data_IF_485303005998
#
_entry.id   IF_485303005998
#
_cell.length_a   1.000
_cell.length_b   1.000
_cell.length_c   1.000
_cell.angle_alpha   90.00
_cell.angle_beta   90.00
_cell.angle_gamma   90.00
#
_symmetry.space_group_name_H-M   'P 1'
#
loop_
_entity.id
_entity.type
_entity.pdbx_description
1 polymer ?
#
# COMPACT_ATOMS: atom_id res chain seq x y z
N UNK A 1 -7.31 34.74 41.10
CA UNK A 1 -6.83 32.99 41.33
C UNK A 1 -7.82 32.66 39.81
N UNK A 2 -7.16 32.64 38.84
CA UNK A 2 -7.29 32.13 37.56
C UNK A 2 -6.87 30.40 37.30
N UNK A 3 -7.99 29.84 36.87
CA UNK A 3 -7.93 28.52 36.79
C UNK A 3 -7.96 28.29 35.34
N UNK A 4 -6.46 27.78 34.97
CA UNK A 4 -6.13 27.93 33.40
C UNK A 4 -6.88 26.09 33.46
N UNK A 5 -8.06 26.43 32.00
CA UNK A 5 -8.30 24.36 31.59
C UNK A 5 -7.34 24.70 30.42
N UNK A 6 -6.68 23.25 30.93
CA UNK A 6 -6.10 22.38 29.50
C UNK A 6 -6.57 21.63 29.12
N UNK A 7 -6.77 22.16 28.01
CA UNK A 7 -7.70 21.44 26.85
C UNK A 7 -6.30 20.24 26.46
N UNK A 8 -6.70 18.84 27.09
CA UNK A 8 -5.98 17.83 26.16
C UNK A 8 -6.69 17.39 25.14
N UNK A 9 -6.05 17.97 23.62
CA UNK A 9 -5.95 17.31 22.55
C UNK A 9 -5.71 16.19 22.56
N UNK A 10 -6.40 15.21 22.59
CA UNK A 10 -6.58 13.77 22.36
C UNK A 10 -6.29 13.42 20.96
N UNK A 11 -5.23 12.93 20.34
CA UNK A 11 -4.97 12.21 19.28
C UNK A 11 -5.67 10.91 19.01
N UNK A 12 -7.02 10.96 18.75
CA UNK A 12 -7.53 9.67 18.70
C UNK A 12 -6.85 8.97 17.23
N UNK A 13 -6.73 8.36 17.66
CA UNK A 13 -6.23 7.04 16.66
C UNK A 13 -7.26 6.50 16.41
N UNK A 14 -8.06 7.11 14.86
CA UNK A 14 -9.72 6.01 15.10
C UNK A 14 -8.69 4.83 14.26
N UNK A 15 -8.71 3.93 15.00
CA UNK A 15 -8.88 2.64 14.54
C UNK A 15 -9.53 2.42 13.32
N UNK A 16 -9.40 2.30 11.98
CA UNK A 16 -10.41 1.88 10.85
C UNK A 16 -10.47 0.61 10.71
N UNK A 17 -11.78 0.30 11.50
CA UNK A 17 -12.49 -1.07 11.62
C UNK A 17 -13.21 -1.20 9.72
N UNK A 18 -12.52 -2.62 9.75
CA UNK A 18 -13.31 -2.68 8.17
C UNK A 18 -11.58 -3.15 7.21
N UNK A 19 -12.32 -3.86 6.38
CA UNK A 19 -10.75 -3.82 5.11
C UNK A 19 -10.59 -2.57 4.14
N UNK A 20 -9.18 -2.18 4.56
CA UNK A 20 -8.45 -1.14 3.54
C UNK A 20 -8.90 -1.18 2.46
N UNK A 21 -8.56 -3.00 1.73
CA UNK A 21 -8.40 -3.18 0.18
C UNK A 21 -9.97 -2.89 -0.40
N UNK A 22 -11.06 -3.07 0.50
CA UNK A 22 -12.58 -3.18 0.02
C UNK A 22 -12.84 -1.92 -0.01
N UNK A 23 -12.53 -0.90 1.31
CA UNK A 23 -13.43 -0.03 1.97
C UNK A 23 -12.79 1.57 0.87
N UNK A 24 -13.45 1.90 0.02
CA UNK A 24 -13.69 3.08 -0.92
C UNK A 24 -13.26 4.28 0.44
N UNK A 25 -11.69 4.75 -0.01
CA UNK A 25 -11.30 6.09 0.52
C UNK A 25 -10.88 5.73 2.03
N UNK A 26 -10.39 4.87 2.24
CA UNK A 26 -9.48 3.75 4.09
C UNK A 26 -8.19 3.93 3.56
N UNK A 27 -7.83 3.49 2.38
CA UNK A 27 -6.58 3.87 1.91
C UNK A 27 -6.33 4.78 1.42
N UNK A 28 -6.93 6.05 0.79
CA UNK A 28 -6.14 7.16 0.75
C UNK A 28 -5.85 8.32 1.75
N UNK A 29 -6.95 7.95 2.78
CA UNK A 29 -6.45 8.78 4.20
C UNK A 29 -5.60 7.78 4.75
N UNK A 30 -4.99 6.82 4.88
CA UNK A 30 -3.87 6.26 5.45
C UNK A 30 -2.89 6.70 4.39
N UNK A 31 -2.59 6.80 3.42
CA UNK A 31 -1.59 7.90 2.73
C UNK A 31 -1.63 8.85 2.98
N UNK A 32 -3.14 9.90 2.96
CA UNK A 32 -2.76 11.27 3.33
C UNK A 32 -2.01 11.45 4.91
N UNK A 33 -2.28 10.91 5.61
CA UNK A 33 -1.82 10.51 6.98
C UNK A 33 -0.19 10.45 6.47
N UNK A 34 0.60 9.66 5.80
CA UNK A 34 1.83 9.28 5.46
C UNK A 34 2.44 10.26 5.04
N UNK A 35 2.00 11.07 4.00
CA UNK A 35 2.32 12.39 3.17
C UNK A 35 2.54 13.49 4.49
N UNK A 36 1.92 13.80 5.82
CA UNK A 36 1.47 14.71 6.61
C UNK A 36 3.31 13.92 7.52
N UNK A 37 3.58 13.08 7.69
CA UNK A 37 4.48 12.74 8.96
C UNK A 37 5.39 13.98 8.68
N UNK A 38 6.22 13.92 9.78
CA UNK A 38 7.43 15.04 10.16
C UNK A 38 8.29 14.31 8.95
N UNK A 39 9.29 15.50 8.65
CA UNK A 39 10.33 15.02 7.27
C UNK A 39 9.83 14.56 6.09
N UNK A 40 8.33 14.36 5.57
CA UNK A 40 7.63 14.19 4.50
C UNK A 40 6.96 15.31 3.59
N UNK A 41 6.44 15.93 5.01
CA UNK A 41 5.35 17.15 4.58
C UNK A 41 5.98 17.74 3.96
N UNK A 42 5.35 18.45 2.75
CA UNK A 42 5.50 18.95 1.96
C UNK A 42 7.02 18.73 0.67
N UNK A 43 7.87 17.79 1.26
CA UNK A 43 8.73 16.72 -0.01
C UNK A 43 7.59 16.09 -1.12
N UNK A 44 8.42 16.29 -2.39
CA UNK A 44 8.23 14.78 -2.85
C UNK A 44 8.75 13.57 -2.40
N UNK A 45 7.87 12.62 -2.47
CA UNK A 45 7.83 11.28 -2.18
C UNK A 45 7.98 10.31 -3.12
N UNK A 46 9.15 9.90 -2.82
CA UNK A 46 9.76 8.94 -4.02
C UNK A 46 9.15 7.08 -3.94
N UNK A 47 8.19 6.20 -4.01
CA UNK A 47 8.05 4.91 -3.32
C UNK A 47 9.48 4.41 -4.55
N UNK A 48 10.01 3.38 -3.60
CA UNK A 48 11.03 2.12 -4.42
C UNK A 48 10.19 0.89 -4.01
N UNK A 49 10.16 0.66 -5.09
CA UNK A 49 9.89 -0.71 -5.28
C UNK A 49 8.36 -1.39 -4.88
N UNK A 50 7.93 -0.87 -3.99
CA UNK A 50 6.62 -2.01 -3.59
C UNK A 50 5.30 -1.03 -2.86
N UNK A 51 4.46 -0.94 -2.95
CA UNK A 51 3.38 -0.47 -1.54
C UNK A 51 2.65 -1.75 -1.41
N UNK A 52 2.80 -2.37 -0.11
CA UNK A 52 2.12 -3.69 0.01
C UNK A 52 0.74 -3.33 0.89
N UNK A 53 -0.35 -4.02 0.71
CA UNK A 53 -1.31 -3.51 1.36
C UNK A 53 -2.05 -4.93 1.74
N UNK A 54 -1.91 -5.27 3.19
CA UNK A 54 -2.40 -6.71 4.08
C UNK A 54 -3.92 -6.00 4.61
N UNK A 55 -4.70 -6.93 4.87
CA UNK A 55 -5.96 -7.13 5.51
C UNK A 55 -6.25 -8.59 6.71
N UNK A 56 -7.38 -8.98 6.74
CA UNK A 56 -7.59 -10.47 7.28
C UNK A 56 -7.50 -10.37 8.75
N UNK A 57 -6.91 -11.66 9.15
CA UNK A 57 -6.66 -11.72 10.60
C UNK A 57 -5.94 -11.40 11.40
N UNK A 58 -4.77 -10.80 10.82
CA UNK A 58 -3.62 -10.04 11.29
C UNK A 58 -3.76 -8.52 11.24
N UNK A 59 -4.91 -7.79 10.90
CA UNK A 59 -5.62 -6.26 10.86
C UNK A 59 -4.86 -6.00 9.55
N UNK A 60 -4.97 -4.42 9.17
CA UNK A 60 -5.19 -3.97 8.18
C UNK A 60 -3.45 -3.25 8.41
N UNK A 61 -2.83 -3.66 7.11
CA UNK A 61 -1.27 -2.99 7.45
C UNK A 61 -1.14 -2.32 6.32
N UNK A 62 -0.14 -1.32 5.86
CA UNK A 62 0.35 -0.89 4.63
C UNK A 62 1.68 -1.12 4.94
N UNK A 63 2.61 -1.19 4.00
CA UNK A 63 4.34 -1.03 4.31
C UNK A 63 4.44 -0.42 2.74
N UNK A 64 5.78 0.13 3.03
CA UNK A 64 5.51 1.43 2.29
C UNK A 64 7.66 1.53 2.42
N UNK A 65 7.89 1.54 1.11
CA UNK A 65 9.59 2.03 0.73
C UNK A 65 9.76 2.56 0.51
N UNK A 66 10.68 3.74 0.75
CA UNK A 66 10.79 5.47 -0.52
C UNK A 66 11.83 5.36 -0.17
N UNK A 67 12.79 6.56 -1.24
CA UNK A 67 14.00 6.96 -1.67
C UNK A 67 13.90 7.63 0.21
N UNK A 68 14.83 8.21 0.85
CA UNK A 68 14.69 9.09 1.75
C UNK A 68 14.63 10.42 1.00
N UNK A 69 14.26 11.72 1.43
CA UNK A 69 14.33 12.41 0.61
C UNK A 69 15.48 13.21 0.90
N UNK A 70 16.45 13.34 -0.51
CA UNK A 70 17.34 14.13 -0.64
C UNK A 70 18.49 13.37 -0.82
N UNK A 71 18.44 12.15 -0.92
CA UNK A 71 19.10 11.17 -1.46
C UNK A 71 18.92 10.59 -2.68
N UNK A 72 19.91 9.42 -3.74
CA UNK A 72 19.86 8.84 -4.01
C UNK A 72 19.59 7.26 -4.66
N UNK A 73 19.90 6.64 -3.03
CA UNK A 73 20.15 5.45 -2.72
C UNK A 73 19.88 5.19 -1.37
N UNK A 74 19.43 6.07 -0.46
CA UNK A 74 19.28 5.79 0.71
C UNK A 74 17.76 5.15 0.93
N UNK A 75 17.32 4.24 1.51
CA UNK A 75 15.79 3.87 1.24
C UNK A 75 15.39 3.93 2.72
N UNK A 76 14.09 4.37 2.96
CA UNK A 76 13.69 4.22 4.57
C UNK A 76 12.25 3.48 4.16
N UNK A 77 12.10 2.14 5.29
CA UNK A 77 10.89 1.54 5.23
C UNK A 77 9.81 2.11 6.62
N UNK A 78 8.70 1.95 6.06
CA UNK A 78 7.62 2.56 6.83
C UNK A 78 6.37 1.55 7.23
N UNK A 79 6.24 1.44 7.99
CA UNK A 79 4.57 0.40 8.36
C UNK A 79 3.58 0.99 8.99
N UNK A 80 2.27 0.91 8.32
CA UNK A 80 0.79 1.43 9.28
C UNK A 80 0.22 0.12 9.77
N UNK A 81 -0.33 0.33 11.07
CA UNK A 81 -0.84 -0.63 11.79
C UNK A 81 -1.46 0.21 12.72
N UNK A 82 -2.99 1.25 12.06
CA UNK A 82 -3.40 1.79 12.94
C UNK A 82 -2.81 3.06 13.24
N UNK A 83 -1.88 3.09 12.88
CA UNK A 83 -0.52 4.55 12.78
C UNK A 83 0.58 4.13 12.12
N UNK A 84 1.21 5.21 11.79
CA UNK A 84 2.65 5.39 10.94
C UNK A 84 3.84 4.61 11.86
N UNK A 85 4.75 4.08 11.46
CA UNK A 85 5.68 3.66 12.52
C UNK A 85 6.84 5.01 12.00
N UNK A 86 7.83 5.32 12.75
CA UNK A 86 9.35 5.60 12.42
C UNK A 86 9.92 5.32 11.33
N UNK A 87 10.57 5.87 10.82
CA UNK A 87 11.27 5.79 9.52
C UNK A 87 12.43 4.38 9.76
N UNK A 88 12.84 3.14 9.15
CA UNK A 88 13.79 2.29 9.29
C UNK A 88 14.36 1.94 8.33
N UNK A 89 16.08 2.27 8.06
CA UNK A 89 16.85 1.89 7.27
C UNK A 89 16.58 0.95 6.51
N UNK A 90 16.46 0.56 5.22
CA UNK A 90 16.50 -0.50 4.21
C UNK A 90 18.05 -0.93 3.98
N UNK A 91 18.57 -2.22 3.80
CA UNK A 91 20.07 -2.61 3.80
C UNK A 91 19.22 -3.01 2.11
N UNK A 92 20.24 -2.31 1.34
CA UNK A 92 20.21 -2.76 -0.13
C UNK A 92 21.13 -3.34 -0.40
N UNK A 93 20.80 -4.32 -1.18
CA UNK A 93 21.79 -5.28 -1.83
C UNK A 93 21.56 -5.02 -3.73
N UNK A 94 22.50 -5.48 -4.20
CA UNK A 94 22.83 -5.29 -5.76
C UNK A 94 23.57 -4.41 -5.98
N UNK A 95 23.76 -4.02 -7.58
CA UNK A 95 24.57 -2.66 -8.17
C UNK A 95 23.45 -1.93 -8.99
N UNK A 96 23.71 -0.76 -8.59
CA UNK A 96 22.31 0.52 -9.69
C UNK A 96 21.73 1.07 -8.29
N UNK A 97 20.99 2.69 -8.98
CA UNK A 97 20.69 3.24 -7.69
C UNK A 97 19.62 3.02 -7.43
N UNK A 98 19.23 3.00 -6.48
CA UNK A 98 17.47 2.64 -5.83
C UNK A 98 17.20 3.92 -6.67
N UNK A 99 16.97 5.52 -6.71
CA UNK A 99 16.19 5.78 -7.53
C UNK A 99 15.28 5.89 -8.72
N UNK A 100 16.39 4.57 -9.82
CA UNK A 100 15.77 4.04 -10.76
C UNK A 100 14.68 3.02 -10.87
N UNK A 101 14.31 2.53 -9.66
CA UNK A 101 13.11 1.48 -9.08
C UNK A 101 12.07 2.72 -8.44
N UNK A 102 11.99 3.63 -8.46
CA UNK A 102 11.43 4.85 -7.70
C UNK A 102 10.54 5.16 -8.71
N UNK A 103 9.18 5.42 -8.29
CA UNK A 103 7.97 6.37 -8.76
C UNK A 103 7.25 7.45 -7.60
N UNK A 104 6.96 8.57 -8.75
CA UNK A 104 6.60 9.55 -7.50
C UNK A 104 5.05 8.84 -7.17
N UNK A 105 5.20 8.80 -5.51
CA UNK A 105 3.70 8.68 -4.97
C UNK A 105 2.50 9.37 -5.07
N UNK A 106 2.33 9.88 -6.04
CA UNK A 106 1.06 10.94 -6.35
C UNK A 106 0.70 10.10 -7.49
N UNK A 107 1.39 8.74 -8.64
CA UNK A 107 1.44 8.68 -9.75
C UNK A 107 0.60 7.29 -9.11
N UNK A 108 0.52 6.58 -7.75
CA UNK A 108 0.29 5.27 -7.07
C UNK A 108 -1.56 6.42 -6.79
N UNK A 109 -2.77 5.50 -7.76
CA UNK A 109 -4.23 6.26 -7.17
C UNK A 109 -4.64 4.70 -6.08
N UNK A 110 -4.68 4.67 -4.81
CA UNK A 110 -4.91 4.05 -3.96
C UNK A 110 -6.79 4.28 -4.02
N UNK A 111 -7.21 5.28 -4.34
CA UNK A 111 -8.75 5.07 -4.80
C UNK A 111 -9.51 4.06 -5.78
N UNK A 112 -8.19 3.45 -6.15
CA UNK A 112 -8.59 2.21 -7.70
C UNK A 112 -8.38 0.88 -7.30
N UNK A 113 -7.72 0.57 -5.92
CA UNK A 113 -7.30 -0.73 -4.99
C UNK A 113 -8.65 -1.32 -4.72
N UNK A 114 -10.09 -0.27 -4.64
CA UNK A 114 -11.23 -1.28 -4.18
C UNK A 114 -12.27 -2.25 -5.61
N UNK A 115 -11.93 -1.00 -6.74
CA UNK A 115 -12.14 -1.44 -7.86
C UNK A 115 -11.34 -3.07 -8.71
N UNK A 116 -10.00 -2.56 -8.22
CA UNK A 116 -9.21 -3.69 -8.38
C UNK A 116 -9.37 -4.91 -7.80
N UNK A 117 -10.30 -4.72 -6.16
CA UNK A 117 -10.40 -6.06 -5.62
C UNK A 117 -12.00 -6.73 -6.36
N UNK A 118 -12.88 -5.61 -6.58
CA UNK A 118 -14.34 -5.92 -7.34
C UNK A 118 -14.09 -7.16 -8.72
N UNK A 119 -12.82 -5.93 -9.66
CA UNK A 119 -12.26 -6.59 -10.50
C UNK A 119 -11.83 -8.44 -10.64
N UNK A 120 -11.09 -8.07 -9.38
CA UNK A 120 -10.32 -9.93 -9.22
C UNK A 120 -11.84 -10.75 -8.44
N UNK A 121 -12.83 -10.42 -7.40
CA UNK A 121 -14.06 -11.02 -7.81
C UNK A 121 -15.31 -11.34 -8.80
N UNK A 122 -14.77 -10.72 -9.99
CA UNK A 122 -15.66 -10.87 -11.00
C UNK A 122 -14.64 -11.73 -12.10
N UNK A 123 -13.40 -12.46 -11.69
CA UNK A 123 -12.70 -13.43 -12.00
C UNK A 123 -12.61 -14.69 -11.76
N UNK A 124 -12.82 -14.48 -10.30
CA UNK A 124 -12.86 -16.08 -9.56
C UNK A 124 -14.35 -16.59 -9.07
N UNK A 125 -15.72 -15.80 -9.69
CA UNK A 125 -16.80 -15.58 -9.24
C UNK A 125 -17.28 -17.42 -9.45
N UNK A 126 -16.77 -17.83 -10.88
CA UNK A 126 -16.83 -19.02 -11.52
C UNK A 126 -16.09 -20.46 -10.66
N UNK A 127 -15.21 -20.28 -9.82
CA UNK A 127 -14.26 -21.16 -9.62
C UNK A 127 -14.37 -21.89 -7.91
N UNK A 128 -15.19 -22.60 -7.87
CA UNK A 128 -15.30 -23.32 -6.61
C UNK A 128 -14.46 -23.23 -5.95
N UNK A 129 -15.01 -22.61 -4.13
CA UNK A 129 -14.48 -22.35 -3.08
C UNK A 129 -12.94 -21.05 -3.53
N UNK A 130 -12.65 -20.60 -4.17
CA UNK A 130 -12.21 -19.36 -4.88
C UNK A 130 -11.82 -18.67 -3.95
N UNK A 131 -11.09 -17.41 -3.65
CA UNK A 131 -11.15 -16.79 -2.57
C UNK A 131 -9.82 -15.71 -2.73
N UNK A 132 -10.07 -14.43 -2.80
CA UNK A 132 -8.81 -13.26 -3.02
C UNK A 132 -8.09 -13.61 -1.63
N UNK A 133 -6.84 -13.20 -1.77
CA UNK A 133 -5.78 -13.58 -1.04
C UNK A 133 -6.12 -11.82 -0.26
N UNK A 134 -6.17 -11.93 1.30
CA UNK A 134 -5.81 -10.55 1.87
C UNK A 134 -4.58 -9.32 1.86
N UNK A 135 -4.08 -9.49 0.95
CA UNK A 135 -2.92 -9.03 0.14
C UNK A 135 -3.29 -8.45 -1.38
N UNK A 136 -2.55 -7.29 -1.68
CA UNK A 136 -2.54 -6.38 -3.19
C UNK A 136 -1.43 -5.46 -2.69
N UNK A 137 -0.63 -5.32 -3.83
CA UNK A 137 0.69 -4.29 -4.05
C UNK A 137 0.51 -3.72 -5.42
N UNK A 138 0.89 -2.55 -5.14
CA UNK A 138 1.87 -1.85 -6.16
C UNK A 138 3.28 -2.55 -5.99
N UNK A 139 3.71 -2.62 -7.35
CA UNK A 139 5.16 -3.07 -7.74
C UNK A 139 5.87 -2.42 -8.92
N UNK A 140 6.94 -2.94 -8.84
CA UNK A 140 7.61 -2.27 -9.92
C UNK A 140 8.52 -3.68 -10.35
N UNK A 141 8.06 -4.42 -11.45
CA UNK A 141 8.62 -5.27 -11.93
C UNK A 141 8.79 -5.56 -13.56
N UNK A 142 10.34 -6.05 -14.08
CA UNK A 142 10.37 -6.07 -14.92
C UNK A 142 10.41 -4.78 -15.62
N UNK A 143 11.09 -3.46 -15.05
CA UNK A 143 11.01 -1.88 -15.49
C UNK A 143 9.55 -1.65 -15.30
N UNK A 144 8.49 -1.89 -15.26
CA UNK A 144 6.98 -1.23 -14.86
C UNK A 144 6.72 -1.33 -13.67
N UNK A 145 6.01 -0.31 -13.12
CA UNK A 145 5.10 -0.36 -12.37
C UNK A 145 3.39 -1.29 -12.42
N UNK A 146 2.77 -2.04 -11.59
CA UNK A 146 1.47 -2.30 -11.56
C UNK A 146 1.11 -2.97 -10.25
N UNK A 147 -0.18 -3.05 -10.62
CA UNK A 147 -1.10 -3.71 -9.37
C UNK A 147 -1.28 -4.95 -9.17
N UNK A 148 -0.79 -5.27 -8.22
CA UNK A 148 -1.30 -6.91 -8.28
C UNK A 148 -1.69 -7.69 -6.93
N UNK A 149 -2.47 -8.55 -8.05
CA UNK A 149 -3.36 -9.24 -6.64
C UNK A 149 -3.43 -10.91 -6.99
N UNK A 150 -3.96 -11.60 -5.80
CA UNK A 150 -3.99 -13.01 -5.86
C UNK A 150 -5.36 -13.76 -5.34
N UNK A 151 -5.44 -14.48 -6.11
CA UNK A 151 -6.76 -15.82 -5.04
C UNK A 151 -6.23 -17.25 -5.07
N UNK A 152 -6.79 -17.85 -4.50
CA UNK A 152 -6.60 -19.36 -4.41
C UNK A 152 -8.16 -19.98 -4.16
N UNK A 153 -8.22 -21.45 -4.47
CA UNK A 153 -9.10 -22.28 -4.48
C UNK A 153 -8.13 -23.42 -3.85
N UNK A 154 -9.06 -24.52 -3.74
CA UNK A 154 -8.79 -25.70 -2.93
C UNK A 154 -7.75 -26.53 -3.82
N UNK A 155 -7.50 -26.27 -5.08
CA UNK A 155 -6.50 -27.10 -6.51
C UNK A 155 -5.96 -25.90 -7.26
N UNK A 156 -5.86 -24.42 -6.91
CA UNK A 156 -4.86 -23.67 -7.59
C UNK A 156 -4.80 -22.36 -7.07
N UNK A 157 -4.18 -21.91 -7.57
CA UNK A 157 -3.56 -20.16 -7.12
C UNK A 157 -3.51 -19.58 -8.61
N UNK A 158 -4.18 -18.53 -8.21
CA UNK A 158 -4.40 -17.58 -9.06
C UNK A 158 -3.66 -16.06 -9.26
N UNK A 159 -3.22 -15.39 -10.01
CA UNK A 159 -2.44 -13.99 -10.17
C UNK A 159 -3.27 -13.49 -11.11
N UNK A 160 -3.10 -11.91 -10.64
CA UNK A 160 -3.71 -11.06 -11.67
C UNK A 160 -2.72 -9.73 -11.73
N UNK A 161 -2.28 -9.16 -12.80
CA UNK A 161 -1.45 -7.85 -12.75
C UNK A 161 -2.71 -7.28 -13.93
N UNK A 162 -2.65 -5.79 -13.14
CA UNK A 162 -3.49 -4.52 -13.31
C UNK A 162 -2.41 -3.25 -13.61
N UNK A 163 -2.81 -2.71 -14.97
CA UNK A 163 -2.87 -1.18 -14.57
C UNK A 163 -2.44 -0.17 -13.82
N UNK A 164 -1.92 1.00 -13.74
CA UNK A 164 -2.12 1.79 -12.38
C UNK A 164 -3.26 2.50 -12.74
N UNK A 165 -4.01 2.59 -13.68
CA UNK A 165 -5.64 2.68 -13.65
C UNK A 165 -6.48 2.06 -13.17
N UNK A 166 -6.07 0.37 -12.79
CA UNK A 166 -7.23 -0.77 -11.86
C UNK A 166 -7.48 -1.39 -13.29
N UNK A 167 -7.25 -1.23 -14.84
CA UNK A 167 -7.76 -2.38 -15.96
C UNK A 167 -6.84 -3.67 -15.42
N UNK A 168 -7.57 -4.71 -15.63
CA UNK A 168 -6.94 -6.03 -15.89
C UNK A 168 -5.96 -5.98 -16.97
N UNK A 169 -5.03 -6.59 -16.23
CA UNK A 169 -4.10 -6.81 -17.82
C UNK A 169 -3.86 -8.36 -18.20
N UNK A 170 -3.29 -8.94 -17.03
CA UNK A 170 -3.76 -10.22 -17.14
C UNK A 170 -4.46 -11.25 -15.91
N UNK A 171 -4.95 -12.42 -16.23
CA UNK A 171 -5.56 -13.23 -15.29
C UNK A 171 -4.87 -14.17 -15.86
N UNK A 172 -4.34 -14.91 -14.38
CA UNK A 172 -3.15 -16.70 -14.49
C UNK A 172 -4.19 -17.67 -13.61
N UNK A 173 -4.06 -18.99 -13.96
CA UNK A 173 -3.75 -20.13 -12.92
C UNK A 173 -2.37 -20.39 -13.21
N UNK A 174 -1.81 -20.73 -11.92
CA UNK A 174 -0.54 -21.47 -11.53
C UNK A 174 -0.43 -23.05 -11.06
#
# INVERSE_FOLDING_TARGET
MLVGVFAMTGCGSSSLVGNIIKDEGSLVKIMDEFKNLDGLKGKEILVFQDVNMYTGETGNRVVINILKPGTDDEVDNYEYRGGWSKARPVQLSGSGKAIDNCIPLEQLDFAKIPQVYKSMEAQIKDIEGAKIDDYMSFRFWQGKWDISASAKSPRAKYFADFDLDGNLKKFKKN
#
